data_IF_341939009691
#
_entry.id   IF_341939009691
#
_cell.length_a   1.000
_cell.length_b   1.000
_cell.length_c   1.000
_cell.angle_alpha   90.00
_cell.angle_beta   90.00
_cell.angle_gamma   90.00
#
_symmetry.space_group_name_H-M   'P 1'
#
loop_
_entity.id
_entity.type
_entity.pdbx_description
1 polymer ?
#
# COMPACT_ATOMS: atom_id res chain seq x y z
N UNK A 1 -7.09 22.12 -1.71
CA UNK A 1 -6.47 20.94 -2.10
C UNK A 1 -5.09 21.57 -2.90
N UNK A 2 -5.03 22.58 -3.29
CA UNK A 2 -3.72 22.88 -4.11
C UNK A 2 -2.92 23.18 -3.08
N UNK A 3 -3.31 23.55 -1.78
CA UNK A 3 -2.39 24.26 -1.01
C UNK A 3 -1.39 23.62 -0.33
N UNK A 4 -0.79 22.57 -0.64
CA UNK A 4 0.24 22.00 0.07
C UNK A 4 1.00 21.19 -0.89
N UNK A 5 0.22 21.66 -2.36
CA UNK A 5 1.63 20.83 -3.41
C UNK A 5 1.37 19.15 -3.14
N UNK A 6 0.08 18.77 -3.21
CA UNK A 6 -0.03 16.94 -3.01
C UNK A 6 -1.33 16.81 -4.41
N UNK A 7 -0.45 16.32 -5.17
CA UNK A 7 -0.86 15.98 -6.47
C UNK A 7 -2.43 14.64 -6.17
N UNK A 8 -3.98 14.71 -6.33
CA UNK A 8 -4.06 13.61 -6.29
C UNK A 8 -4.41 13.21 -7.58
N UNK A 9 -3.78 11.50 -7.48
CA UNK A 9 -3.83 10.57 -8.40
C UNK A 9 -5.04 9.56 -8.43
N UNK A 10 -5.46 9.57 -7.21
CA UNK A 10 -6.94 8.88 -6.82
C UNK A 10 -7.91 8.81 -8.31
N UNK A 11 -8.27 7.79 -9.03
CA UNK A 11 -9.84 8.01 -9.81
C UNK A 11 -10.63 8.45 -9.44
N UNK A 12 -11.17 9.26 -10.10
CA UNK A 12 -12.64 9.82 -9.98
C UNK A 12 -13.48 8.13 -9.54
N UNK A 13 -15.15 8.03 -8.78
CA UNK A 13 -15.85 7.48 -9.10
C UNK A 13 -16.69 7.64 -10.36
N UNK A 14 -16.62 5.91 -11.10
CA UNK A 14 -17.39 5.95 -12.28
C UNK A 14 -18.87 6.84 -12.48
N UNK A 15 -19.57 6.94 -11.08
CA UNK A 15 -20.69 7.63 -11.49
C UNK A 15 -20.39 9.05 -10.63
N UNK A 16 -19.16 9.65 -11.08
CA UNK A 16 -19.01 11.21 -10.88
C UNK A 16 -19.36 12.28 -12.19
N UNK A 17 -20.13 13.07 -11.55
CA UNK A 17 -20.97 14.26 -12.41
C UNK A 17 -19.87 14.85 -13.30
N UNK A 18 -18.22 15.09 -12.86
CA UNK A 18 -17.59 16.00 -13.21
C UNK A 18 -16.30 15.30 -13.36
N UNK A 19 -15.70 13.72 -14.05
CA UNK A 19 -14.80 13.08 -13.70
C UNK A 19 -13.14 14.16 -13.96
N UNK A 20 -12.26 14.16 -13.09
CA UNK A 20 -11.56 15.09 -13.26
C UNK A 20 -10.17 13.53 -13.41
N UNK A 21 -9.20 14.58 -14.34
CA UNK A 21 -8.24 13.89 -15.14
C UNK A 21 -7.44 13.64 -13.83
N UNK A 22 -6.66 12.35 -13.83
CA UNK A 22 -5.98 11.55 -12.99
C UNK A 22 -4.85 11.13 -13.84
N UNK A 23 -3.33 11.17 -13.26
CA UNK A 23 -2.60 10.04 -14.21
C UNK A 23 -2.66 8.64 -13.68
N UNK A 24 -3.53 7.59 -14.73
CA UNK A 24 -3.24 6.40 -14.42
C UNK A 24 -2.54 5.48 -14.35
N UNK A 25 -1.12 6.15 -14.60
CA UNK A 25 0.00 5.55 -14.94
C UNK A 25 0.82 5.60 -13.37
N UNK A 26 0.36 6.24 -12.74
CA UNK A 26 0.71 6.98 -11.56
C UNK A 26 -0.35 5.95 -10.52
N UNK A 27 -1.65 6.30 -10.66
CA UNK A 27 -2.34 4.91 -9.75
C UNK A 27 -2.24 3.25 -9.45
N UNK A 28 -1.41 3.12 -11.29
CA UNK A 28 -1.59 1.64 -11.58
C UNK A 28 -0.05 1.44 -10.63
N UNK A 29 0.55 2.13 -10.50
CA UNK A 29 1.65 1.52 -9.61
C UNK A 29 1.37 1.17 -7.74
N UNK A 30 0.15 1.88 -7.44
CA UNK A 30 -0.36 1.41 -6.54
C UNK A 30 -0.79 -0.35 -5.92
N UNK A 31 -1.32 -0.70 -7.31
CA UNK A 31 -1.22 -1.59 -7.18
C UNK A 31 -0.71 -2.80 -6.88
N UNK A 32 0.86 -2.82 -7.32
CA UNK A 32 1.93 -3.96 -6.71
C UNK A 32 2.11 -3.27 -5.23
N UNK A 33 2.01 -2.74 -4.87
CA UNK A 33 1.80 -2.12 -3.41
C UNK A 33 1.00 -3.02 -2.49
N UNK A 34 -0.77 -2.74 -2.95
CA UNK A 34 -1.37 -3.85 -2.48
C UNK A 34 -1.49 -4.91 -2.63
N UNK A 35 -0.71 -5.40 -3.51
CA UNK A 35 -0.46 -6.47 -3.29
C UNK A 35 0.19 -7.29 -3.06
N UNK A 36 1.53 -6.54 -2.55
CA UNK A 36 2.37 -6.64 -1.62
C UNK A 36 2.38 -6.77 -0.18
N UNK A 37 1.74 -5.93 0.27
CA UNK A 37 0.45 -5.65 1.24
C UNK A 37 -0.05 -6.73 2.00
N UNK A 38 -1.08 -7.28 0.94
CA UNK A 38 -1.84 -9.01 0.59
C UNK A 38 -0.93 -9.69 0.79
N UNK A 39 0.21 -9.94 0.18
CA UNK A 39 0.77 -11.15 0.48
C UNK A 39 1.39 -11.08 1.95
N UNK A 40 2.07 -9.69 2.41
CA UNK A 40 2.64 -9.98 4.16
C UNK A 40 1.68 -10.08 5.12
N UNK A 41 0.17 -9.79 4.33
CA UNK A 41 -1.12 -9.83 5.32
C UNK A 41 -1.25 -11.55 5.81
N UNK A 42 -0.93 -12.24 4.18
CA UNK A 42 -0.81 -13.86 4.82
C UNK A 42 -0.32 -13.98 6.30
N UNK A 43 0.69 -13.68 6.71
CA UNK A 43 1.63 -13.84 8.16
C UNK A 43 0.89 -13.20 9.13
N UNK A 44 -0.04 -13.92 9.81
CA UNK A 44 -1.02 -13.68 10.96
C UNK A 44 -0.39 -13.22 12.37
N UNK A 45 0.94 -12.93 12.22
CA UNK A 45 1.66 -12.25 13.19
C UNK A 45 1.78 -11.24 12.75
N UNK A 46 1.97 -10.47 11.24
CA UNK A 46 2.20 -9.21 11.01
C UNK A 46 0.93 -8.80 10.87
N UNK A 47 -0.36 -9.35 10.55
CA UNK A 47 -1.77 -9.06 10.08
C UNK A 47 -2.14 -8.91 11.60
N UNK A 48 -2.10 -9.36 12.36
CA UNK A 48 -2.54 -8.94 13.82
C UNK A 48 -1.96 -8.46 14.19
N UNK A 49 -0.61 -7.87 14.14
CA UNK A 49 0.47 -6.66 14.90
C UNK A 49 0.61 -7.11 16.56
N UNK A 50 0.86 -8.71 16.89
CA UNK A 50 0.69 -9.12 18.18
C UNK A 50 1.88 -9.09 18.61
N UNK A 51 3.20 -8.04 17.90
CA UNK A 51 4.53 -7.33 18.50
C UNK A 51 4.31 -6.36 19.06
N UNK A 52 4.11 -6.16 20.27
CA UNK A 52 4.49 -5.02 21.41
C UNK A 52 4.91 -3.93 20.77
N UNK A 53 6.73 -4.51 20.82
CA UNK A 53 7.75 -3.26 20.43
C UNK A 53 7.99 -3.45 19.02
N UNK A 54 7.87 -2.10 18.53
CA UNK A 54 8.21 -1.73 16.87
C UNK A 54 9.22 -2.29 16.18
N UNK A 55 10.39 -2.45 17.31
CA UNK A 55 11.68 -3.11 16.83
C UNK A 55 11.34 -4.57 16.44
N UNK A 56 10.62 -5.41 16.66
CA UNK A 56 9.80 -6.79 16.81
C UNK A 56 9.53 -6.85 15.55
N UNK A 57 8.39 -5.99 15.34
CA UNK A 57 7.40 -5.27 14.63
C UNK A 57 7.88 -5.51 13.21
N UNK A 58 9.19 -4.94 13.04
CA UNK A 58 9.75 -4.05 12.07
C UNK A 58 11.02 -5.34 11.14
N UNK A 59 11.67 -6.39 12.77
CA UNK A 59 12.53 -7.22 12.27
C UNK A 59 11.52 -8.45 11.13
N UNK A 60 10.50 -8.42 12.03
CA UNK A 60 9.66 -9.71 11.34
C UNK A 60 8.96 -8.92 9.84
N UNK A 61 9.05 -7.66 9.53
CA UNK A 61 8.12 -7.19 8.38
C UNK A 61 9.34 -7.46 7.26
N UNK A 62 10.59 -7.12 7.05
CA UNK A 62 11.74 -7.14 7.03
C UNK A 62 12.24 -9.05 6.48
N UNK A 63 12.20 -9.68 7.46
CA UNK A 63 11.86 -11.14 7.58
C UNK A 63 11.31 -11.41 6.50
N UNK A 64 9.64 -11.46 6.55
CA UNK A 64 8.87 -11.59 5.52
C UNK A 64 8.81 -11.09 4.14
N UNK A 65 9.18 -9.43 4.08
CA UNK A 65 9.62 -9.25 3.24
C UNK A 65 11.03 -9.68 1.69
N UNK A 66 12.07 -10.43 2.74
CA UNK A 66 12.96 -11.02 2.00
C UNK A 66 12.82 -12.23 1.57
N UNK A 67 11.74 -13.16 2.61
CA UNK A 67 11.12 -14.26 1.95
C UNK A 67 10.51 -13.54 0.64
N UNK A 68 9.38 -12.82 0.49
CA UNK A 68 8.70 -12.73 -0.90
C UNK A 68 9.94 -12.05 -1.68
N UNK A 69 10.64 -11.62 -1.44
CA UNK A 69 11.21 -11.24 -2.63
C UNK A 69 12.55 -12.54 -3.32
N UNK A 70 12.89 -13.43 -2.57
CA UNK A 70 13.15 -14.43 -2.52
C UNK A 70 12.28 -15.77 -3.27
N UNK A 71 11.73 -15.10 -3.18
CA UNK A 71 10.36 -16.50 -4.01
C UNK A 71 10.21 -15.66 -5.52
#
# INVERSE_FOLDING_TARGET
>A
MHARGIEVVIPPNKNAKAPRQYDAWRYRERHLMECFIGKIKYFRRIFSRFDKLAKRYLGFLHFVSSLIWLR
#
